data_IF_482714234123
#
_entry.id   IF_482714234123
#
_cell.length_a   1.000
_cell.length_b   1.000
_cell.length_c   1.000
_cell.angle_alpha   90.00
_cell.angle_beta   90.00
_cell.angle_gamma   90.00
#
_symmetry.space_group_name_H-M   'P 1'
#
loop_
_entity.id
_entity.type
_entity.pdbx_description
1 polymer ?
#
# COMPACT_ATOMS: atom_id res chain seq x y z
N UNK A 1 48.66 -45.41 -2.16
CA UNK A 1 47.79 -45.86 -3.41
C UNK A 1 46.86 -44.14 -2.14
N UNK A 2 47.04 -42.71 -3.17
CA UNK A 2 46.47 -42.07 -2.68
C UNK A 2 45.27 -41.97 -2.96
N UNK A 3 44.59 -41.90 -2.34
CA UNK A 3 42.77 -41.40 -2.88
C UNK A 3 42.42 -39.91 -3.19
N UNK A 4 42.45 -39.77 -4.28
CA UNK A 4 41.81 -38.59 -5.04
C UNK A 4 40.21 -38.12 -4.34
N UNK A 5 40.53 -36.89 -3.71
CA UNK A 5 39.50 -36.60 -3.21
C UNK A 5 38.28 -36.11 -3.93
N UNK A 6 36.97 -36.82 -4.55
CA UNK A 6 36.37 -36.19 -5.46
C UNK A 6 35.73 -34.83 -4.99
N UNK A 7 36.09 -33.57 -5.49
CA UNK A 7 35.37 -32.44 -4.91
C UNK A 7 33.53 -32.35 -5.53
N UNK A 8 32.72 -32.81 -4.44
CA UNK A 8 31.41 -32.51 -5.02
C UNK A 8 30.91 -31.18 -5.20
N UNK A 9 30.26 -31.00 -6.93
CA UNK A 9 30.16 -29.98 -7.42
C UNK A 9 29.12 -29.32 -6.25
N UNK A 10 29.18 -27.93 -6.13
CA UNK A 10 28.78 -26.72 -5.54
C UNK A 10 27.32 -27.09 -5.45
N UNK A 11 26.13 -27.45 -4.84
CA UNK A 11 24.70 -27.67 -4.83
C UNK A 11 24.54 -26.07 -4.41
N UNK A 12 24.22 -25.34 -4.79
CA UNK A 12 23.32 -24.01 -4.82
C UNK A 12 22.30 -24.20 -4.45
N UNK A 13 21.88 -24.26 -3.04
CA UNK A 13 20.05 -24.22 -2.68
C UNK A 13 19.38 -23.03 -2.55
N UNK A 14 19.03 -22.85 -4.08
CA UNK A 14 17.89 -21.75 -4.15
C UNK A 14 16.91 -21.96 -3.40
N UNK A 15 16.71 -21.10 -2.43
CA UNK A 15 15.40 -20.64 -1.76
C UNK A 15 14.69 -20.10 -2.81
N UNK A 16 13.23 -20.59 -2.54
CA UNK A 16 12.75 -19.96 -3.09
C UNK A 16 12.25 -18.05 -2.62
N UNK A 17 12.70 -17.04 -3.31
CA UNK A 17 12.53 -15.63 -2.44
C UNK A 17 11.21 -15.79 -1.68
N UNK A 18 11.16 -15.14 -0.51
CA UNK A 18 9.95 -14.94 0.06
C UNK A 18 9.47 -13.70 -0.18
N UNK A 19 8.55 -13.84 -1.40
CA UNK A 19 7.90 -12.66 -2.20
C UNK A 19 7.39 -12.13 -1.29
N UNK A 20 6.64 -12.35 -0.34
CA UNK A 20 5.79 -11.03 0.27
C UNK A 20 6.83 -10.74 1.38
N UNK A 21 7.82 -10.87 1.62
CA UNK A 21 8.90 -10.16 2.54
C UNK A 21 9.04 -9.33 2.41
N UNK A 22 8.51 -8.16 3.51
CA UNK A 22 8.68 -6.44 3.19
C UNK A 22 10.42 -6.44 3.50
N UNK A 23 11.22 -5.75 2.89
CA UNK A 23 12.23 -4.77 2.72
C UNK A 23 12.05 -3.66 4.06
N UNK A 24 13.13 -3.72 4.10
CA UNK A 24 13.11 -2.43 5.16
C UNK A 24 12.01 -1.12 5.22
N UNK A 25 11.46 -0.78 6.19
CA UNK A 25 10.29 0.14 6.10
C UNK A 25 10.73 1.22 6.32
N UNK A 26 11.81 1.85 5.72
CA UNK A 26 12.55 3.19 5.66
C UNK A 26 11.49 4.38 5.52
N UNK A 27 10.56 4.33 4.95
CA UNK A 27 9.59 5.43 4.85
C UNK A 27 9.14 5.45 6.24
N UNK A 28 8.75 4.39 6.71
CA UNK A 28 7.77 4.73 8.11
C UNK A 28 8.91 4.92 9.19
N UNK A 29 10.20 4.25 9.74
CA UNK A 29 11.09 4.69 10.83
C UNK A 29 11.86 5.64 10.11
N UNK A 30 11.95 6.12 8.99
CA UNK A 30 12.91 7.44 8.87
C UNK A 30 14.05 6.66 8.86
N UNK A 31 14.46 5.77 8.84
CA UNK A 31 15.51 4.99 8.92
C UNK A 31 15.98 3.69 8.26
N UNK A 32 16.85 3.82 7.51
CA UNK A 32 17.47 2.33 6.73
C UNK A 32 18.07 1.19 7.76
N UNK A 33 16.89 0.89 8.41
CA UNK A 33 17.10 -0.42 9.30
C UNK A 33 16.46 -1.60 9.15
N UNK A 34 16.63 -2.71 8.87
CA UNK A 34 16.33 -4.06 8.62
C UNK A 34 15.23 -3.89 9.45
N UNK A 35 13.70 -4.80 9.30
CA UNK A 35 12.99 -4.89 9.50
C UNK A 35 13.21 -5.40 11.01
N UNK A 36 13.80 -6.61 10.97
CA UNK A 36 14.47 -7.90 12.26
C UNK A 36 15.12 -7.21 13.61
N UNK A 37 15.70 -6.01 12.76
CA UNK A 37 16.49 -5.28 14.30
C UNK A 37 15.59 -3.85 14.43
N UNK A 38 14.23 -3.59 13.70
CA UNK A 38 13.37 -2.86 14.80
C UNK A 38 12.40 -3.06 15.61
N UNK A 39 12.96 -2.58 16.99
CA UNK A 39 12.25 -3.30 18.28
C UNK A 39 10.72 -2.77 18.42
N UNK A 40 9.79 -2.76 17.53
CA UNK A 40 8.57 -2.64 17.65
C UNK A 40 7.60 -3.33 16.40
N UNK A 41 6.61 -3.52 17.02
CA UNK A 41 5.39 -4.33 15.96
C UNK A 41 5.32 -4.34 14.48
N UNK A 42 6.32 -4.07 13.49
CA UNK A 42 5.67 -3.45 11.62
C UNK A 42 5.33 -4.20 11.72
N UNK A 43 4.28 -4.62 10.58
CA UNK A 43 4.05 -5.56 9.46
C UNK A 43 3.97 -5.01 8.22
N UNK A 44 4.56 -5.56 7.29
CA UNK A 44 4.64 -5.01 5.95
C UNK A 44 3.89 -5.61 4.84
N UNK A 45 2.78 -5.17 4.20
CA UNK A 45 2.46 -5.35 2.81
C UNK A 45 2.93 -4.84 1.54
N UNK A 46 3.97 -6.06 0.84
CA UNK A 46 4.77 -5.79 0.15
C UNK A 46 3.49 -5.13 -1.35
N UNK A 47 3.93 -4.64 -2.52
CA UNK A 47 3.32 -4.55 -3.84
C UNK A 47 3.10 -6.09 -4.44
N UNK A 48 3.80 -6.85 -4.10
CA UNK A 48 3.82 -8.07 -5.13
C UNK A 48 2.47 -8.86 -4.21
N UNK A 49 2.65 -8.54 -3.12
CA UNK A 49 1.11 -8.97 -1.79
C UNK A 49 -0.18 -8.95 -2.39
N UNK A 50 0.10 -7.13 -2.63
CA UNK A 50 -1.25 -6.44 -3.08
C UNK A 50 -2.22 -6.82 -4.39
N UNK A 51 -0.83 -7.15 -4.99
CA UNK A 51 -1.15 -7.45 -6.56
C UNK A 51 -1.95 -8.90 -6.60
N UNK A 52 -1.00 -10.13 -6.08
CA UNK A 52 -1.22 -11.47 -6.37
C UNK A 52 -2.70 -11.81 -5.38
N UNK A 53 -3.20 -11.11 -4.39
CA UNK A 53 -3.94 -11.08 -3.20
C UNK A 53 -5.20 -9.88 -3.63
N UNK A 54 -5.02 -9.04 -4.96
CA UNK A 54 -5.76 -8.00 -5.68
C UNK A 54 -6.50 -7.46 -4.61
N UNK A 55 -5.87 -6.85 -3.73
CA UNK A 55 -6.30 -5.80 -2.26
C UNK A 55 -6.29 -4.38 -3.42
N UNK A 56 -7.27 -3.96 -2.83
CA UNK A 56 -8.30 -2.39 -3.57
C UNK A 56 -7.66 -1.30 -2.53
N UNK A 57 -7.96 -1.29 -1.05
CA UNK A 57 -7.75 -0.93 -0.28
C UNK A 57 -7.50 -1.01 1.25
N UNK A 58 -7.25 0.15 2.03
CA UNK A 58 -6.70 0.03 3.26
C UNK A 58 -7.79 -1.30 4.03
N UNK A 59 -9.08 -1.51 3.93
CA UNK A 59 -9.57 -2.26 4.19
C UNK A 59 -8.87 -3.75 4.17
N UNK A 60 -8.66 -3.94 2.81
CA UNK A 60 -8.28 -5.45 2.60
C UNK A 60 -7.07 -5.69 3.03
N UNK A 61 -6.18 -4.43 3.25
CA UNK A 61 -4.79 -4.65 3.76
C UNK A 61 -4.54 -5.05 5.50
N UNK A 62 -5.69 -4.66 5.93
CA UNK A 62 -5.79 -4.94 7.17
C UNK A 62 -6.01 -5.92 7.83
N UNK A 63 -6.95 -6.66 6.81
CA UNK A 63 -7.29 -8.39 7.56
C UNK A 63 -6.10 -9.29 7.45
N UNK A 64 -5.06 -8.98 6.82
CA UNK A 64 -3.65 -9.74 6.65
C UNK A 64 -2.81 -8.73 7.97
N UNK A 65 -3.08 -8.11 8.78
CA UNK A 65 -2.32 -7.21 9.63
C UNK A 65 -2.99 -7.84 11.48
N UNK A 66 -2.06 -8.54 11.96
CA UNK A 66 -2.62 -9.16 13.74
C UNK A 66 -2.86 -7.67 14.05
N UNK A 67 -4.76 -7.55 14.85
CA UNK A 67 -4.38 -6.87 15.75
C UNK A 67 -4.57 -4.95 15.48
N UNK A 68 -5.24 -5.62 13.95
CA UNK A 68 -6.07 -4.39 13.21
C UNK A 68 -6.88 -4.43 12.62
N UNK A 69 -7.94 -3.94 12.55
CA UNK A 69 -9.21 -4.19 11.64
C UNK A 69 -9.72 -2.95 11.30
N UNK A 70 -11.14 -3.03 9.96
CA UNK A 70 -10.96 -1.35 9.53
C UNK A 70 -13.06 -1.47 10.16
N UNK A 71 -12.91 -0.38 10.79
CA UNK A 71 -14.64 -0.21 10.64
C UNK A 71 -15.42 0.78 9.63
N UNK A 72 -16.71 0.83 9.81
CA UNK A 72 -17.20 1.31 8.37
C UNK A 72 -16.67 2.43 7.82
N UNK A 73 -16.17 3.63 8.69
CA UNK A 73 -15.53 4.60 8.20
C UNK A 73 -16.76 5.66 7.38
N UNK A 74 -18.14 5.48 7.78
CA UNK A 74 -19.51 6.37 7.49
C UNK A 74 -19.26 5.79 5.68
N UNK A 75 -18.91 5.03 5.49
CA UNK A 75 -19.27 4.55 4.12
C UNK A 75 -18.23 5.06 2.78
N UNK A 76 -17.64 6.39 3.40
CA UNK A 76 -16.87 7.00 2.49
C UNK A 76 -14.98 7.46 2.70
N UNK A 77 -14.86 6.74 3.86
CA UNK A 77 -13.51 7.01 4.77
C UNK A 77 -12.78 5.73 4.90
N UNK A 78 -11.69 5.39 5.57
CA UNK A 78 -10.97 4.50 5.92
C UNK A 78 -10.98 5.42 7.89
N UNK A 79 -11.43 3.91 8.32
CA UNK A 79 -11.53 4.17 10.04
C UNK A 79 -10.57 3.25 10.55
N UNK A 80 -9.24 2.83 10.63
CA UNK A 80 -8.89 1.86 10.84
C UNK A 80 -9.08 1.92 12.55
N UNK A 81 -8.78 0.68 13.32
CA UNK A 81 -8.93 0.06 14.50
C UNK A 81 -7.72 -0.91 14.80
N UNK A 82 -6.68 0.43 15.46
CA UNK A 82 -5.47 -0.48 15.98
C UNK A 82 -5.16 -0.72 17.19
N UNK A 83 -4.94 -1.73 17.42
CA UNK A 83 -5.39 -2.49 18.71
C UNK A 83 -6.32 -1.41 20.25
N UNK A 84 -7.82 -2.11 19.60
CA UNK A 84 -8.89 -1.52 19.61
C UNK A 84 -9.16 0.40 19.99
N UNK A 85 -8.19 0.86 19.52
CA UNK A 85 -8.20 2.22 19.37
C UNK A 85 -8.64 2.88 17.52
N UNK A 86 -9.69 3.34 17.63
CA UNK A 86 -9.86 4.01 16.56
C UNK A 86 -9.82 5.16 15.88
N UNK A 87 -9.34 5.34 15.00
CA UNK A 87 -8.22 6.14 14.40
C UNK A 87 -9.00 7.02 13.23
N UNK A 88 -8.75 7.87 12.35
CA UNK A 88 -8.91 8.64 11.20
C UNK A 88 -7.66 9.40 10.61
N UNK A 89 -7.11 9.34 11.83
CA UNK A 89 -5.59 10.61 11.43
C UNK A 89 -4.75 9.67 11.85
N UNK A 90 -4.42 9.06 11.48
CA UNK A 90 -3.06 8.37 11.88
C UNK A 90 -2.90 7.16 11.01
N UNK A 91 -2.63 8.30 9.14
CA UNK A 91 -2.37 7.74 8.23
C UNK A 91 -1.06 8.82 7.93
N UNK A 92 -0.27 8.15 7.21
CA UNK A 92 1.20 8.63 6.48
C UNK A 92 1.18 8.21 5.16
N UNK A 93 1.62 9.41 4.25
CA UNK A 93 2.58 9.42 2.68
C UNK A 93 3.66 9.47 2.84
N UNK A 94 4.83 8.11 2.81
CA UNK A 94 5.40 8.44 2.75
C UNK A 94 6.48 9.05 4.12
N UNK A 95 6.00 8.97 5.11
CA UNK A 95 6.75 9.12 6.15
C UNK A 95 5.75 10.82 6.65
N UNK A 96 4.67 11.37 5.50
CA UNK A 96 4.46 12.61 5.81
C UNK A 96 2.78 12.26 6.19
N UNK A 97 2.16 13.49 7.47
CA UNK A 97 1.24 12.73 8.03
C UNK A 97 -0.16 12.81 6.49
N UNK A 98 -0.88 12.37 6.29
CA UNK A 98 -2.39 12.32 5.71
C UNK A 98 -3.26 12.16 6.83
N UNK A 99 -3.91 12.90 7.42
CA UNK A 99 -5.28 12.71 7.95
C UNK A 99 -6.45 13.53 7.58
N UNK A 100 -6.68 13.67 6.09
CA UNK A 100 -7.88 13.51 5.32
C UNK A 100 -8.73 12.59 5.54
N UNK A 101 -9.94 13.16 5.31
CA UNK A 101 -10.86 11.63 6.16
C UNK A 101 -11.05 11.34 4.04
N UNK A 102 -11.01 10.13 3.45
CA UNK A 102 -11.09 9.74 2.44
C UNK A 102 -10.81 8.42 2.14
N UNK A 103 -11.40 7.57 1.41
CA UNK A 103 -10.90 6.49 0.26
C UNK A 103 -9.65 6.24 0.25
N UNK A 104 -9.00 5.26 0.55
CA UNK A 104 -7.11 4.87 0.36
C UNK A 104 -7.10 3.97 -0.65
N UNK A 105 -6.87 4.04 -2.06
CA UNK A 105 -6.64 3.07 -3.17
C UNK A 105 -5.17 2.82 -3.10
N UNK A 106 -4.78 1.25 -3.27
CA UNK A 106 -3.48 1.21 -3.27
C UNK A 106 -2.88 1.19 -4.65
N UNK A 107 -3.47 1.74 -5.70
CA UNK A 107 -3.03 1.67 -7.15
C UNK A 107 -1.84 2.13 -7.53
N UNK A 108 -1.51 3.42 -7.00
CA UNK A 108 0.40 3.48 -6.60
C UNK A 108 0.83 3.63 -5.14
N UNK A 109 0.60 2.85 -4.62
CA UNK A 109 0.81 2.18 -3.75
C UNK A 109 2.32 0.97 -4.12
N UNK A 110 3.67 1.07 -3.44
CA UNK A 110 4.51 0.22 -3.36
C UNK A 110 4.24 -0.75 -2.02
N UNK A 111 4.16 -0.45 -1.03
CA UNK A 111 4.24 -1.49 0.47
C UNK A 111 3.46 -0.25 0.71
N UNK A 112 2.76 -0.92 2.00
CA UNK A 112 1.98 -0.21 3.39
C UNK A 112 2.45 -0.76 4.20
N UNK A 113 2.97 -0.19 5.61
CA UNK A 113 3.68 -0.35 6.47
C UNK A 113 2.78 0.24 7.72
N UNK A 114 2.23 -1.04 8.76
CA UNK A 114 1.50 -0.98 10.07
C UNK A 114 2.60 -1.15 11.09
N UNK A 115 2.72 0.08 11.36
CA UNK A 115 2.90 0.30 13.16
C UNK A 115 2.66 0.45 14.11
N UNK A 116 2.33 -0.79 14.94
CA UNK A 116 1.55 -0.81 15.99
C UNK A 116 2.24 -0.46 17.84
N UNK A 117 1.43 0.06 17.87
CA UNK A 117 2.15 0.92 19.50
C UNK A 117 2.02 2.20 19.38
N UNK A 118 2.47 3.21 20.51
CA UNK A 118 2.94 4.47 20.50
C UNK A 118 4.35 4.58 19.36
N UNK A 119 4.03 5.70 18.21
CA UNK A 119 4.56 5.96 17.07
C UNK A 119 5.01 7.63 17.48
N UNK A 120 4.37 8.32 18.35
CA UNK A 120 4.96 9.52 18.55
C UNK A 120 6.11 10.19 18.48
N UNK A 121 7.38 9.62 19.43
CA UNK A 121 8.56 9.91 18.75
C UNK A 121 8.75 9.88 18.07
N UNK A 122 8.19 9.24 16.30
CA UNK A 122 8.42 9.28 14.93
C UNK A 122 7.66 10.27 14.23
N UNK A 123 6.51 9.85 14.43
CA UNK A 123 5.17 10.75 13.30
C UNK A 123 4.70 11.48 14.44
N UNK A 124 5.36 12.32 15.44
CA UNK A 124 4.47 13.36 16.17
C UNK A 124 3.22 13.09 17.33
N UNK A 125 2.37 13.83 17.02
CA UNK A 125 1.08 13.60 17.52
C UNK A 125 0.24 12.30 16.95
N UNK A 126 -0.44 11.79 18.00
CA UNK A 126 -1.22 10.79 17.54
C UNK A 126 -0.61 9.28 17.64
N UNK A 127 -0.76 8.57 16.63
CA UNK A 127 -0.52 6.77 16.96
C UNK A 127 -0.86 6.35 18.30
N UNK A 128 -1.16 6.91 18.92
CA UNK A 128 -1.59 5.88 20.12
C UNK A 128 -2.03 4.53 19.96
N UNK A 129 -2.96 4.15 18.99
CA UNK A 129 -2.55 2.36 18.71
C UNK A 129 -1.50 1.92 17.76
N UNK A 130 -1.37 3.06 16.90
CA UNK A 130 -0.60 2.72 15.74
C UNK A 130 -0.66 3.42 14.65
N UNK A 131 0.35 3.72 13.84
CA UNK A 131 0.18 4.35 12.35
C UNK A 131 0.85 3.29 11.22
N UNK A 132 -0.47 3.76 9.99
CA UNK A 132 -0.71 3.17 8.94
C UNK A 132 0.17 4.47 8.09
N UNK A 133 1.55 3.72 7.50
CA UNK A 133 2.07 4.98 5.85
C UNK A 133 2.17 3.65 4.61
N UNK A 134 1.96 4.83 3.70
CA UNK A 134 1.93 4.10 2.19
C UNK A 134 2.91 4.46 1.71
N UNK A 135 4.23 3.59 1.29
CA UNK A 135 4.99 4.24 0.07
C UNK A 135 4.52 4.05 -1.01
N UNK A 136 4.50 5.31 -1.42
CA UNK A 136 4.22 5.81 -3.14
C UNK A 136 5.01 4.94 -3.74
N UNK A 137 4.61 4.23 -4.94
CA UNK A 137 5.42 4.35 -6.16
C UNK A 137 5.99 5.22 -6.57
N UNK A 138 7.65 5.63 -6.55
CA UNK A 138 8.66 6.37 -7.00
C UNK A 138 9.14 5.66 -8.50
N UNK A 139 9.77 6.80 -9.18
CA UNK A 139 10.45 6.43 -10.75
C UNK A 139 11.63 6.33 -10.19
N UNK A 140 12.14 5.16 -10.23
CA UNK A 140 13.47 4.36 -10.05
C UNK A 140 14.86 4.14 -11.20
N UNK A 141 14.15 4.41 -12.44
CA UNK A 141 14.78 3.84 -13.86
C UNK A 141 14.65 2.27 -13.97
N UNK A 142 13.68 1.71 -13.51
CA UNK A 142 13.62 0.48 -13.99
C UNK A 142 12.50 0.69 -15.12
N UNK A 143 12.49 -0.54 -16.21
CA UNK A 143 11.64 -0.17 -17.16
C UNK A 143 10.41 -1.31 -16.93
N UNK A 144 9.32 -0.30 -16.53
CA UNK A 144 8.22 -1.46 -16.04
C UNK A 144 7.09 -1.34 -17.12
N UNK A 145 6.49 -2.15 -17.18
CA UNK A 145 5.00 -1.89 -18.41
C UNK A 145 4.33 -3.37 -17.65
N UNK A 146 3.51 -2.75 -16.96
CA UNK A 146 2.13 -3.04 -16.45
C UNK A 146 0.50 -2.68 -16.84
N UNK A 147 -0.15 -3.78 -17.10
CA UNK A 147 -1.83 -3.37 -16.90
C UNK A 147 -2.60 -4.39 -16.65
N UNK A 148 -3.40 -4.13 -15.04
CA UNK A 148 -4.25 -5.34 -14.95
C UNK A 148 -5.46 -4.76 -14.71
N UNK A 149 -6.27 -5.74 -15.41
CA UNK A 149 -7.92 -5.34 -15.79
C UNK A 149 -8.34 -6.47 -15.13
N UNK A 150 -9.85 -6.11 -14.51
CA UNK A 150 -10.16 -6.60 -13.42
C UNK A 150 -12.07 -7.07 -14.18
N UNK A 151 -12.79 -7.86 -14.13
CA UNK A 151 -14.44 -7.66 -14.13
C UNK A 151 -15.20 -8.81 -12.72
N UNK A 152 -15.75 -7.98 -12.56
CA UNK A 152 -16.65 -9.22 -11.37
C UNK A 152 -18.25 -8.55 -11.82
N UNK A 153 -19.11 -9.58 -10.80
CA UNK A 153 -20.00 -9.07 -10.56
C UNK A 153 -20.20 -7.64 -9.92
N UNK A 154 -21.52 -7.48 -10.00
CA UNK A 154 -22.04 -6.33 -9.44
C UNK A 154 -21.68 -4.87 -10.64
N UNK A 155 -21.57 -5.15 -11.92
CA UNK A 155 -20.86 -4.53 -12.73
C UNK A 155 -19.77 -3.63 -12.30
N UNK A 156 -18.72 -4.79 -11.75
CA UNK A 156 -17.57 -4.18 -11.76
C UNK A 156 -16.21 -4.31 -12.77
N UNK A 157 -16.25 -2.98 -12.92
CA UNK A 157 -14.88 -2.76 -13.39
C UNK A 157 -13.57 -2.03 -13.08
N UNK A 158 -12.37 -2.99 -13.18
CA UNK A 158 -11.01 -1.80 -12.59
C UNK A 158 -10.35 -2.66 -13.70
N UNK A 159 -8.90 -1.05 -13.88
CA UNK A 159 -8.46 -1.07 -14.90
C UNK A 159 -7.40 -0.02 -13.96
N UNK A 160 -5.97 -0.76 -13.93
CA UNK A 160 -4.78 -0.23 -13.28
C UNK A 160 -3.63 -0.59 -14.46
N UNK A 161 -3.05 0.57 -14.45
CA UNK A 161 -1.43 0.87 -15.53
C UNK A 161 -0.80 1.10 -14.58
N UNK A 162 0.79 0.56 -14.51
CA UNK A 162 1.82 1.19 -14.30
C UNK A 162 2.73 0.79 -15.34
N UNK A 163 3.45 2.11 -15.43
CA UNK A 163 4.75 2.76 -16.86
C UNK A 163 5.70 3.23 -16.46
N UNK A 164 6.93 2.90 -16.24
CA UNK A 164 8.16 3.40 -15.99
C UNK A 164 9.31 3.13 -16.91
N UNK A 165 10.30 3.87 -16.58
CA UNK A 165 11.22 3.28 -17.67
C UNK A 165 12.23 4.88 -17.08
N UNK A 166 14.00 4.88 -17.76
CA UNK A 166 14.74 5.62 -17.59
C UNK A 166 14.63 6.71 -18.85
N UNK A 167 15.04 8.25 -18.68
CA UNK A 167 14.70 8.48 -19.52
C UNK A 167 16.27 8.95 -20.17
N UNK A 168 17.17 8.64 -19.40
CA UNK A 168 18.67 8.64 -19.35
C UNK A 168 19.28 8.47 -18.54
N UNK A 169 20.79 8.23 -17.82
CA UNK A 169 21.25 7.65 -17.00
C UNK A 169 21.10 8.21 -15.71
N UNK A 170 20.38 9.34 -15.66
CA UNK A 170 20.45 10.10 -14.26
C UNK A 170 18.72 10.73 -14.09
N UNK A 171 18.04 10.49 -14.51
CA UNK A 171 16.42 10.94 -14.86
C UNK A 171 15.81 9.65 -15.23
N UNK A 172 14.77 9.59 -14.65
CA UNK A 172 13.44 8.72 -15.29
C UNK A 172 12.32 9.00 -14.51
N UNK A 173 10.86 8.12 -15.30
CA UNK A 173 9.37 8.62 -14.90
C UNK A 173 9.46 7.31 -14.58
N UNK A 174 7.56 7.36 -14.28
CA UNK A 174 7.26 6.05 -13.41
C UNK A 174 5.58 6.97 -13.82
N UNK A 175 4.58 6.15 -14.27
CA UNK A 175 3.15 6.73 -14.32
C UNK A 175 2.43 5.88 -13.73
N UNK A 176 1.58 5.88 -12.50
CA UNK A 176 0.00 4.69 -12.46
C UNK A 176 -0.81 5.89 -13.13
N UNK A 177 -2.15 4.52 -13.29
CA UNK A 177 -3.11 5.17 -13.77
C UNK A 177 -4.37 4.07 -13.17
N UNK A 178 -5.46 4.69 -12.69
CA UNK A 178 -6.69 4.06 -12.47
C UNK A 178 -8.14 4.35 -12.95
N UNK A 179 -8.59 3.15 -13.26
CA UNK A 179 -9.88 3.64 -13.48
C UNK A 179 -10.80 2.15 -13.01
N UNK A 180 -11.96 2.38 -11.97
CA UNK A 180 -12.73 1.89 -11.21
C UNK A 180 -13.91 1.83 -11.59
N UNK A 181 -14.94 1.69 -12.02
CA UNK A 181 -16.31 1.40 -11.83
C UNK A 181 -16.79 -0.18 -11.08
N UNK A 182 -18.01 0.54 -10.13
CA UNK A 182 -18.21 -0.67 -9.01
C UNK A 182 -20.04 -0.05 -8.87
N UNK A 183 -20.92 -1.43 -8.89
CA UNK A 183 -22.52 -1.15 -8.26
C UNK A 183 -21.92 -1.97 -7.06
N UNK A 184 -22.73 -2.10 -6.07
CA UNK A 184 -23.34 -3.03 -5.19
C UNK A 184 -24.76 -4.00 -5.53
N UNK A 185 -24.33 -5.15 -4.68
CA UNK A 185 -25.57 -5.83 -4.04
C UNK A 185 -26.55 -5.14 -3.56
N UNK A 186 -26.66 -4.01 -2.95
CA UNK A 186 -27.75 -3.10 -2.76
C UNK A 186 -28.05 -2.13 -3.94
N UNK A 187 -29.66 -1.82 -3.99
CA UNK A 187 -30.14 -0.64 -4.69
C UNK A 187 -29.33 0.27 -4.61
N UNK A 188 -28.86 1.74 -5.58
CA UNK A 188 -28.46 2.30 -5.84
C UNK A 188 -27.42 2.85 -5.13
N UNK A 189 -26.60 1.59 -4.65
CA UNK A 189 -24.93 2.30 -4.26
C UNK A 189 -24.18 1.74 -5.43
N UNK A 190 -23.36 2.43 -5.62
CA UNK A 190 -22.24 2.44 -6.72
C UNK A 190 -21.17 3.98 -6.54
N UNK A 191 -19.85 2.93 -7.03
CA UNK A 191 -18.65 3.68 -7.02
C UNK A 191 -17.78 3.96 -7.85
N UNK A 192 -17.25 5.19 -8.36
CA UNK A 192 -16.60 5.26 -9.81
C UNK A 192 -15.27 6.15 -8.78
N UNK A 193 -14.42 5.79 -9.62
CA UNK A 193 -12.49 5.87 -8.88
C UNK A 193 -12.28 6.07 -10.45
N UNK A 194 -11.21 7.22 -10.10
CA UNK A 194 -10.14 7.81 -11.15
C UNK A 194 -9.06 8.16 -10.61
N UNK A 195 -7.58 7.51 -11.29
CA UNK A 195 -6.52 8.17 -10.36
C UNK A 195 -5.65 8.03 -11.21
N UNK A 196 -4.41 9.37 -11.14
CA UNK A 196 -3.40 9.41 -12.30
C UNK A 196 -2.50 9.61 -11.32
N UNK A 197 -1.25 8.82 -10.88
CA UNK A 197 -0.11 9.68 -10.42
C UNK A 197 1.12 9.56 -11.19
N UNK A 198 1.82 10.70 -11.61
CA UNK A 198 2.99 10.48 -11.87
C UNK A 198 4.41 11.18 -11.20
N UNK A 199 5.47 10.18 -11.15
CA UNK A 199 6.38 10.52 -11.03
C UNK A 199 7.82 10.57 -11.88
N UNK A 200 8.73 11.77 -11.08
CA UNK A 200 10.02 11.94 -12.18
C UNK A 200 11.19 11.91 -10.52
N UNK A 201 12.67 10.87 -11.44
CA UNK A 201 13.57 11.18 -10.49
C UNK A 201 14.62 11.92 -10.99
N UNK A 202 15.63 12.43 -10.43
CA UNK A 202 16.66 13.56 -10.67
C UNK A 202 17.56 12.70 -10.57
N UNK A 203 18.98 12.51 -10.42
CA UNK A 203 20.10 11.86 -9.42
C UNK A 203 20.35 11.22 -9.43
N UNK A 204 19.76 9.94 -10.82
CA UNK A 204 19.72 8.41 -10.00
C UNK A 204 21.12 8.41 -10.24
N UNK A 205 21.89 7.36 -9.68
CA UNK A 205 23.58 7.00 -9.56
C UNK A 205 24.34 8.21 -8.79
N UNK A 206 23.56 8.88 -8.42
CA UNK A 206 24.40 10.67 -7.94
C UNK A 206 24.57 10.32 -6.45
N UNK A 207 24.91 11.32 -5.63
CA UNK A 207 25.33 11.65 -4.46
C UNK A 207 23.92 11.73 -3.88
N UNK A 208 23.21 12.59 -4.90
CA UNK A 208 21.97 13.55 -4.05
C UNK A 208 20.87 13.06 -5.74
N UNK A 209 19.66 12.45 -5.25
CA UNK A 209 18.83 12.08 -5.47
C UNK A 209 17.14 13.19 -5.13
N UNK A 210 16.04 13.90 -6.31
CA UNK A 210 15.40 14.22 -5.97
C UNK A 210 14.26 13.11 -6.42
N UNK A 211 13.42 13.67 -6.16
CA UNK A 211 11.84 12.79 -6.88
C UNK A 211 10.55 13.66 -6.52
N UNK A 212 10.10 13.98 -7.67
CA UNK A 212 9.03 14.91 -7.68
C UNK A 212 7.68 14.07 -8.06
N UNK A 213 6.81 13.89 -7.39
CA UNK A 213 5.51 12.88 -7.38
C UNK A 213 4.26 13.61 -7.31
N UNK A 214 3.08 13.48 -8.10
CA UNK A 214 2.25 14.16 -7.89
C UNK A 214 0.80 13.44 -7.83
N UNK A 215 -0.16 13.51 -7.49
CA UNK A 215 -1.66 12.85 -7.66
C UNK A 215 -2.82 13.27 -8.24
N UNK A 216 -3.51 13.19 -8.64
CA UNK A 216 -4.61 13.55 -9.08
C UNK A 216 -5.76 12.24 -8.53
N UNK A 217 -6.68 12.33 -7.85
CA UNK A 217 -7.54 11.20 -7.55
C UNK A 217 -8.92 11.48 -7.33
N UNK A 218 -9.99 10.60 -7.73
CA UNK A 218 -11.34 11.11 -7.52
C UNK A 218 -12.41 10.27 -7.20
N UNK A 219 -12.99 10.29 -6.62
CA UNK A 219 -13.81 8.76 -5.58
C UNK A 219 -15.35 9.56 -5.69
N UNK A 220 -16.12 9.22 -6.77
CA UNK A 220 -17.55 9.29 -6.82
C UNK A 220 -18.48 8.11 -6.10
N UNK A 221 -18.89 8.46 -4.78
CA UNK A 221 -19.59 7.05 -4.15
C UNK A 221 -21.07 7.45 -3.57
N UNK A 222 -21.87 6.89 -3.70
CA UNK A 222 -23.35 6.48 -2.74
C UNK A 222 -22.58 6.23 -1.23
N UNK A 223 -22.84 6.91 -0.17
CA UNK A 223 -22.12 7.01 1.08
C UNK A 223 -23.71 5.87 1.65
N UNK A 224 -22.83 5.17 1.23
CA UNK A 224 -23.16 3.50 2.31
C UNK A 224 -23.14 3.22 3.75
N UNK A 225 -24.20 4.20 4.56
CA UNK A 225 -23.59 3.90 6.22
C UNK A 225 -24.47 2.94 6.86
N UNK A 226 -24.91 2.15 5.79
CA UNK A 226 -25.92 0.52 6.21
C UNK A 226 -27.14 0.59 6.61
N UNK A 227 -27.97 -0.59 7.33
CA UNK A 227 -29.14 -0.24 7.41
C UNK A 227 -29.61 0.00 8.38
N UNK A 228 -30.05 1.18 9.03
CA UNK A 228 -30.73 1.54 10.66
C UNK A 228 -30.93 0.80 11.12
N UNK A 229 -31.23 0.70 12.41
CA UNK A 229 -31.67 -0.33 13.31
C UNK A 229 -32.34 0.04 14.40
N UNK A 230 -33.55 -0.43 14.59
CA UNK A 230 -34.19 -0.30 15.54
C UNK A 230 -34.65 -1.30 17.02
N UNK A 231 -34.00 -0.98 18.14
CA UNK A 231 -34.54 -2.38 19.04
C UNK A 231 -33.56 -3.11 18.43
N UNK A 232 -32.18 -3.54 17.88
CA UNK A 232 -31.31 -4.67 17.58
C UNK A 232 -32.52 -4.75 16.06
N UNK A 233 -33.17 -4.72 15.49
CA UNK A 233 -33.48 -5.26 14.26
C UNK A 233 -33.23 -4.49 13.17
N UNK A 234 -33.09 -4.56 12.16
CA UNK A 234 -32.70 -4.11 10.62
C UNK A 234 -34.53 -3.45 10.53
N UNK A 235 -33.89 -1.98 10.10
CA UNK A 235 -35.59 -1.36 9.46
C UNK A 235 -35.82 -1.66 8.07
#
# INVERSE_FOLDING_TARGET
ASVDATTLDKVEVRGFPFIYQGNNPTSATKTDTELKDIPQSVSVITEQQIQDLALHGMADVLRYVPGANMAQGEGHRDAPVLRGNVSTGDFYTDGIRDDVQYYRDLYNVSQVEVLKGPNAMIFGRGGSGGVINRAIKQADGNTIKSLNIQAGSDSFYRAQADFGQAINDNTAYRLNALFENADSFRDGVSSELRGIAPSFAFGIGDNSRMVLSAEYFTDNRTVDRGIPSYLGKPL
#
